data_IF_694796141916
#
_entry.id   IF_694796141916
#
_cell.length_a   1.000
_cell.length_b   1.000
_cell.length_c   1.000
_cell.angle_alpha   90.00
_cell.angle_beta   90.00
_cell.angle_gamma   90.00
#
_symmetry.space_group_name_H-M   'P 1'
#
loop_
_entity.id
_entity.type
_entity.pdbx_description
1 polymer ?
#
# COMPACT_ATOMS: atom_id res chain seq x y z
N UNK A 1 22.81 -4.72 0.06
CA UNK A 1 22.12 -3.26 0.82
C UNK A 1 20.90 -4.16 1.01
N UNK A 2 19.81 -4.00 2.12
CA UNK A 2 18.56 -4.58 1.96
C UNK A 2 17.92 -3.39 1.77
N UNK A 3 16.90 -4.01 0.81
CA UNK A 3 15.77 -3.17 0.49
C UNK A 3 14.77 -2.90 1.01
N UNK A 4 14.20 -1.71 1.88
CA UNK A 4 13.26 -1.29 2.63
C UNK A 4 11.95 -1.55 1.94
N UNK A 5 11.03 -1.98 2.13
CA UNK A 5 9.78 -1.66 2.18
C UNK A 5 8.51 -1.28 3.01
N UNK A 6 8.16 -0.64 2.91
CA UNK A 6 6.96 -0.02 3.40
C UNK A 6 5.52 -0.10 3.03
N UNK A 7 4.90 -1.30 4.00
CA UNK A 7 3.44 -1.88 3.49
C UNK A 7 2.69 -0.84 4.07
N UNK A 8 1.91 -0.26 3.45
CA UNK A 8 0.59 0.56 3.93
C UNK A 8 -0.90 -0.10 3.27
N UNK A 9 -1.96 1.16 3.67
CA UNK A 9 -3.10 0.27 3.80
C UNK A 9 -4.13 0.89 4.36
N UNK A 10 -5.43 0.97 3.46
CA UNK A 10 -6.25 1.02 4.49
C UNK A 10 -6.85 0.15 5.74
N UNK A 11 -7.58 0.48 7.25
CA UNK A 11 -7.88 -0.29 8.39
C UNK A 11 -8.64 -1.48 7.10
N UNK A 12 -8.45 -2.81 8.12
CA UNK A 12 -9.22 -4.29 7.35
C UNK A 12 -8.97 -4.80 5.83
N UNK A 13 -8.03 -4.43 5.44
CA UNK A 13 -7.56 -4.72 4.18
C UNK A 13 -7.09 -5.57 3.80
N UNK A 14 -6.45 -6.32 4.68
CA UNK A 14 -6.03 -7.73 5.19
C UNK A 14 -4.53 -7.25 5.50
N UNK A 15 -3.88 -6.34 5.99
CA UNK A 15 -2.61 -5.91 6.03
C UNK A 15 -1.84 -6.78 6.82
N UNK A 16 -2.38 -7.01 8.16
CA UNK A 16 -1.79 -8.10 9.10
C UNK A 16 -1.72 -9.23 8.33
N UNK A 17 -2.93 -9.72 7.42
CA UNK A 17 -2.41 -11.12 7.04
C UNK A 17 -1.23 -10.97 6.10
N UNK A 18 -1.07 -10.51 5.22
CA UNK A 18 -0.44 -10.21 4.26
C UNK A 18 0.85 -9.89 5.04
N UNK A 19 1.13 -9.10 6.00
CA UNK A 19 2.75 -9.24 6.71
C UNK A 19 2.84 -9.90 7.50
N UNK A 20 2.44 -10.96 7.69
CA UNK A 20 2.31 -12.63 8.37
C UNK A 20 2.32 -13.37 7.38
N UNK A 21 1.67 -13.53 6.10
CA UNK A 21 2.20 -14.46 4.87
C UNK A 21 3.66 -14.15 4.66
N UNK A 22 4.11 -13.27 4.48
CA UNK A 22 5.22 -12.72 3.88
C UNK A 22 6.43 -12.38 4.63
N UNK A 23 6.37 -12.66 6.03
CA UNK A 23 7.52 -12.47 6.60
C UNK A 23 7.77 -13.82 7.84
N UNK A 24 6.40 -14.30 7.65
CA UNK A 24 6.48 -15.81 8.78
C UNK A 24 6.68 -15.67 10.05
N UNK A 25 7.95 -16.21 10.42
CA UNK A 25 8.67 -16.15 12.27
C UNK A 25 9.54 -15.05 12.31
N UNK A 26 10.21 -14.18 10.96
CA UNK A 26 10.90 -13.41 11.30
C UNK A 26 11.02 -11.85 11.44
N UNK A 27 9.96 -11.45 12.28
CA UNK A 27 9.56 -10.46 12.73
C UNK A 27 10.01 -10.04 14.06
N UNK A 28 10.02 -8.54 14.23
CA UNK A 28 10.55 -7.95 15.28
C UNK A 28 9.20 -6.77 15.40
N UNK A 29 8.70 -6.69 16.56
CA UNK A 29 7.71 -6.05 17.15
C UNK A 29 8.17 -5.16 18.39
N UNK A 30 7.89 -4.21 18.39
CA UNK A 30 8.10 -2.70 19.37
C UNK A 30 6.93 -1.43 18.97
N UNK A 31 7.58 -0.30 19.80
CA UNK A 31 7.09 0.84 19.23
C UNK A 31 7.48 1.73 18.28
N UNK A 32 6.87 2.52 17.90
CA UNK A 32 7.34 3.53 16.65
C UNK A 32 8.15 4.29 18.28
N UNK A 33 9.16 5.36 17.84
CA UNK A 33 9.81 6.17 18.64
C UNK A 33 9.08 7.52 19.42
N UNK A 34 8.59 7.59 20.16
CA UNK A 34 8.26 8.54 21.40
C UNK A 34 6.68 8.26 21.05
N UNK A 35 6.19 6.94 21.06
CA UNK A 35 4.45 7.18 20.74
C UNK A 35 4.43 5.64 21.06
N UNK A 36 3.11 4.97 21.70
CA UNK A 36 2.54 4.21 21.89
C UNK A 36 2.03 3.13 20.34
N UNK A 37 2.30 3.47 19.22
CA UNK A 37 1.53 2.83 18.15
C UNK A 37 2.74 1.95 18.21
N UNK A 38 2.15 0.47 17.36
CA UNK A 38 2.82 -0.78 17.73
C UNK A 38 3.60 -0.56 16.07
N UNK A 39 4.96 -0.71 16.21
CA UNK A 39 6.07 -1.38 14.72
C UNK A 39 6.69 -2.63 14.66
N UNK A 40 6.22 -3.01 13.53
CA UNK A 40 6.59 -4.68 13.10
C UNK A 40 7.62 -4.14 11.81
N UNK A 41 8.50 -5.01 11.75
CA UNK A 41 9.32 -5.27 11.24
C UNK A 41 9.62 -6.87 10.43
N UNK A 42 9.79 -7.25 9.36
CA UNK A 42 9.80 -8.55 9.16
C UNK A 42 10.86 -8.72 8.07
N UNK A 43 12.05 -9.40 8.01
CA UNK A 43 12.95 -9.93 7.13
C UNK A 43 12.76 -10.92 6.13
N UNK A 44 12.63 -11.09 5.03
CA UNK A 44 12.61 -11.82 3.60
C UNK A 44 13.41 -11.61 2.54
N UNK A 45 13.70 -13.04 1.95
CA UNK A 45 14.59 -12.62 0.44
C UNK A 45 13.49 -12.37 -0.38
N UNK A 46 14.06 -11.98 -1.81
CA UNK A 46 13.29 -12.10 -3.03
C UNK A 46 13.37 -12.87 -3.15
N UNK A 47 12.58 -14.02 -4.07
CA UNK A 47 12.66 -15.51 -4.65
C UNK A 47 13.72 -15.48 -5.55
N UNK A 48 13.62 -14.30 -6.56
CA UNK A 48 14.04 -14.22 -8.05
C UNK A 48 15.27 -13.53 -7.66
N UNK A 49 15.61 -12.67 -7.42
CA UNK A 49 17.00 -11.82 -7.18
C UNK A 49 17.61 -12.03 -5.43
N UNK A 50 17.38 -12.83 -5.01
CA UNK A 50 17.92 -13.19 -3.48
C UNK A 50 18.29 -12.21 -2.85
N UNK A 51 17.77 -11.29 -2.74
CA UNK A 51 18.02 -9.68 -1.91
C UNK A 51 17.65 -9.53 -1.05
N UNK A 52 17.98 -9.51 0.63
CA UNK A 52 17.38 -8.96 1.51
C UNK A 52 16.28 -7.78 1.60
N UNK A 53 15.17 -8.64 1.76
CA UNK A 53 14.40 -7.19 2.29
C UNK A 53 13.97 -7.11 3.68
N UNK A 54 13.66 -5.55 3.94
CA UNK A 54 12.69 -5.16 5.19
C UNK A 54 11.30 -4.82 4.80
N UNK A 55 10.49 -5.44 5.29
CA UNK A 55 9.39 -4.91 5.45
C UNK A 55 8.89 -4.35 6.68
N UNK A 56 8.62 -2.62 6.54
CA UNK A 56 8.00 -2.45 8.18
C UNK A 56 6.45 -2.15 7.63
N UNK A 57 5.88 -2.77 8.64
CA UNK A 57 3.94 -2.51 8.20
C UNK A 57 3.73 -1.37 9.07
N UNK A 58 3.08 -0.58 8.33
CA UNK A 58 2.33 0.71 8.97
C UNK A 58 1.44 0.58 9.27
N UNK A 59 0.96 2.03 10.22
CA UNK A 59 -0.69 1.80 10.98
C UNK A 59 -1.83 1.58 9.51
N UNK A 60 -2.81 1.08 9.98
CA UNK A 60 -3.84 1.20 9.07
C UNK A 60 -4.69 2.70 9.06
N UNK A 61 -4.31 2.97 7.71
CA UNK A 61 -4.78 4.88 7.72
C UNK A 61 -5.83 4.84 6.28
N UNK A 62 -6.75 5.73 6.29
CA UNK A 62 -7.28 6.22 5.03
C UNK A 62 -6.99 7.61 5.00
N UNK A 63 -5.72 8.25 4.73
CA UNK A 63 -5.27 8.93 4.31
C UNK A 63 -3.85 9.44 4.83
N UNK A 64 -3.09 10.31 4.07
CA UNK A 64 -1.84 10.96 4.45
C UNK A 64 -1.84 12.01 5.24
N UNK A 65 -3.30 12.43 5.63
CA UNK A 65 -3.40 13.85 6.45
C UNK A 65 -3.22 13.34 7.90
N UNK A 66 -2.44 14.49 8.96
CA UNK A 66 -2.08 14.13 9.88
C UNK A 66 -3.12 14.51 10.93
N UNK A 67 -4.34 13.81 11.18
CA UNK A 67 -5.47 14.22 11.97
C UNK A 67 -5.20 13.18 13.28
N UNK A 68 -4.63 11.71 13.09
CA UNK A 68 -4.64 10.42 14.10
C UNK A 68 -2.75 10.77 13.87
N UNK A 69 -2.98 9.65 15.94
CA UNK A 69 -1.26 9.16 15.66
C UNK A 69 -0.83 8.69 14.49
N UNK A 70 -1.69 7.62 14.07
CA UNK A 70 -1.49 6.90 13.06
C UNK A 70 -0.96 7.39 11.60
N UNK A 71 -1.80 7.94 11.16
CA UNK A 71 -1.70 8.93 10.13
C UNK A 71 -0.21 9.78 10.37
N UNK A 72 -0.29 10.73 11.36
CA UNK A 72 1.39 11.01 11.67
C UNK A 72 2.34 10.16 11.53
N UNK A 73 2.56 8.91 12.28
CA UNK A 73 3.35 7.47 12.16
C UNK A 73 3.80 7.68 10.66
N UNK A 74 2.64 6.88 10.04
CA UNK A 74 3.03 6.34 8.63
C UNK A 74 3.12 7.34 7.48
N UNK A 75 2.93 8.66 7.77
CA UNK A 75 3.40 9.67 6.91
C UNK A 75 4.73 10.30 7.20
N UNK A 76 5.37 10.44 8.44
CA UNK A 76 6.46 10.86 8.88
C UNK A 76 7.62 9.45 8.26
N UNK A 77 7.03 8.24 8.06
CA UNK A 77 8.03 6.75 7.89
C UNK A 77 8.13 7.45 6.77
N UNK A 78 6.78 7.44 5.52
CA UNK A 78 7.30 7.75 4.75
C UNK A 78 7.89 9.18 4.10
N UNK A 79 7.81 9.85 4.62
CA UNK A 79 8.61 11.45 4.53
C UNK A 79 9.84 11.31 4.88
N UNK A 80 10.11 10.89 5.88
CA UNK A 80 11.62 11.13 7.10
C UNK A 80 12.54 9.95 6.31
N UNK A 81 12.08 8.78 6.84
CA UNK A 81 12.78 7.25 6.31
C UNK A 81 13.31 6.83 5.37
N UNK A 82 12.20 7.47 4.47
CA UNK A 82 12.30 7.60 2.90
C UNK A 82 12.35 6.02 2.31
N UNK A 83 11.55 4.83 2.17
CA UNK A 83 11.90 3.78 2.00
C UNK A 83 11.91 3.82 0.64
N UNK A 84 12.78 2.71 -0.20
CA UNK A 84 13.01 2.15 -1.39
C UNK A 84 11.84 2.47 -2.28
N UNK A 85 10.51 1.20 -1.93
CA UNK A 85 9.69 1.17 -2.39
C UNK A 85 8.02 1.27 -1.12
N UNK A 86 7.29 1.52 -1.72
CA UNK A 86 5.48 1.25 -1.16
C UNK A 86 5.09 0.30 -1.61
N UNK A 87 4.16 -0.62 -0.99
CA UNK A 87 3.33 -1.66 -1.17
C UNK A 87 2.20 -1.16 -0.61
N UNK A 88 0.95 -0.56 -1.44
CA UNK A 88 -0.17 -0.31 -0.81
C UNK A 88 -1.42 -1.44 -0.88
N UNK A 89 -1.83 -1.88 0.37
CA UNK A 89 -2.66 -2.73 -0.27
C UNK A 89 -3.92 -2.47 -0.24
N UNK A 90 -4.37 -2.66 -1.79
CA UNK A 90 -6.38 -2.05 -2.11
C UNK A 90 -6.85 -3.40 -1.24
N UNK A 91 -8.25 -3.14 -0.95
CA UNK A 91 -9.17 -4.37 -0.74
C UNK A 91 -9.53 -4.16 -2.21
N UNK A 92 -9.90 -5.11 -3.08
CA UNK A 92 -10.40 -5.04 -4.05
C UNK A 92 -12.28 -5.09 -4.33
N UNK A 93 -12.82 -5.41 -2.89
CA UNK A 93 -14.10 -5.13 -2.67
C UNK A 93 -14.49 -3.86 -2.32
N UNK A 94 -13.61 -2.88 -2.14
CA UNK A 94 -13.45 -1.84 -1.90
C UNK A 94 -12.44 -0.62 -2.18
N UNK A 95 -12.70 -0.83 -3.61
CA UNK A 95 -11.42 -0.19 -4.39
C UNK A 95 -11.21 1.02 -4.37
N UNK A 96 -12.73 1.80 -4.55
CA UNK A 96 -12.76 3.26 -4.33
C UNK A 96 -12.18 3.76 -3.19
N UNK A 97 -12.90 3.65 -1.98
CA UNK A 97 -12.02 4.07 -0.37
C UNK A 97 -10.58 3.55 -0.56
N UNK A 98 -10.20 2.77 -1.52
CA UNK A 98 -8.72 2.34 -1.06
C UNK A 98 -7.90 3.29 -1.78
N UNK A 99 -8.40 3.54 -3.30
CA UNK A 99 -7.36 4.22 -3.50
C UNK A 99 -7.24 6.09 -3.95
N UNK A 100 -7.98 6.39 -2.66
CA UNK A 100 -7.93 7.80 -2.07
C UNK A 100 -6.42 7.47 -1.81
N UNK A 101 -6.44 6.61 -0.47
CA UNK A 101 -4.82 6.42 -0.24
C UNK A 101 -3.52 6.77 -1.30
N UNK A 102 -4.00 5.42 -1.89
CA UNK A 102 -2.99 5.51 -3.27
C UNK A 102 -2.73 6.53 -3.70
N UNK A 103 -3.53 7.46 -4.08
CA UNK A 103 -3.06 8.64 -5.00
C UNK A 103 -2.16 9.48 -4.03
N UNK A 104 -2.71 9.74 -2.50
CA UNK A 104 -1.85 10.51 -1.73
C UNK A 104 -0.49 9.68 -1.77
N UNK A 105 -0.35 8.37 -1.69
CA UNK A 105 0.97 8.01 -1.48
C UNK A 105 1.47 8.21 -2.85
N UNK A 106 1.36 8.05 -4.18
CA UNK A 106 2.06 8.29 -5.48
C UNK A 106 2.34 9.73 -5.31
N UNK A 107 1.78 10.60 -4.70
CA UNK A 107 1.96 11.81 -4.78
C UNK A 107 3.60 12.28 -3.75
N UNK A 108 4.07 11.13 -3.09
CA UNK A 108 5.01 11.34 -2.04
C UNK A 108 6.42 11.86 -2.80
N UNK A 109 6.04 10.55 -4.22
CA UNK A 109 7.23 10.89 -5.09
C UNK A 109 8.31 9.25 -4.53
N UNK A 110 7.37 8.39 -3.42
CA UNK A 110 7.98 7.43 -3.43
C UNK A 110 7.29 6.31 -4.34
N UNK A 111 8.22 5.35 -5.05
CA UNK A 111 7.75 4.64 -5.76
C UNK A 111 6.54 3.59 -5.00
N UNK A 112 5.41 3.49 -5.63
CA UNK A 112 4.45 2.80 -5.34
C UNK A 112 4.35 1.31 -6.19
N UNK A 113 3.76 0.42 -5.92
CA UNK A 113 2.81 -0.96 -5.88
C UNK A 113 1.94 -1.08 -5.61
N UNK A 114 1.38 -1.69 -6.07
CA UNK A 114 0.21 -2.06 -5.54
C UNK A 114 -0.41 -3.56 -5.42
N UNK A 115 -0.81 -4.22 -4.05
CA UNK A 115 -1.23 -5.55 -4.45
C UNK A 115 -2.89 -5.52 -3.94
N UNK A 116 -3.41 -5.92 -4.74
CA UNK A 116 -4.91 -5.96 -5.05
C UNK A 116 -5.22 -7.23 -4.49
N UNK A 117 -5.79 -7.08 -3.23
CA UNK A 117 -5.97 -8.18 -2.21
C UNK A 117 -7.46 -8.39 -2.53
N UNK A 118 -7.96 -9.61 -2.64
CA UNK A 118 -9.34 -9.88 -2.46
C UNK A 118 -10.13 -10.16 -3.93
N UNK A 119 -9.15 -9.93 -4.92
CA UNK A 119 -9.70 -9.69 -6.04
C UNK A 119 -10.44 -10.90 -6.36
N UNK A 120 -10.18 -12.45 -5.84
CA UNK A 120 -10.91 -13.94 -5.59
C UNK A 120 -11.99 -13.50 -4.98
N UNK A 121 -12.69 -12.84 -4.26
CA UNK A 121 -14.37 -12.54 -3.53
C UNK A 121 -14.75 -12.18 -4.87
N UNK A 122 -14.29 -10.88 -5.78
CA UNK A 122 -14.94 -10.11 -6.55
C UNK A 122 -15.25 -11.22 -7.56
N UNK A 123 -13.84 -12.39 -8.37
CA UNK A 123 -14.60 -13.10 -9.19
C UNK A 123 -15.66 -14.05 -9.12
N UNK A 124 -15.81 -14.67 -7.71
CA UNK A 124 -17.08 -15.10 -7.30
C UNK A 124 -18.26 -14.22 -7.58
N UNK A 125 -18.55 -12.76 -7.52
CA UNK A 125 -19.57 -12.28 -7.38
C UNK A 125 -19.85 -11.69 -9.12
N UNK A 126 -18.74 -12.44 -10.07
CA UNK A 126 -19.02 -12.05 -11.84
C UNK A 126 -18.44 -10.86 -11.65
N UNK A 127 -17.57 -10.05 -11.23
CA UNK A 127 -17.32 -8.42 -11.08
C UNK A 127 -15.52 -8.92 -11.40
N UNK A 128 -15.57 -7.98 -12.53
CA UNK A 128 -13.95 -7.90 -12.69
C UNK A 128 -13.29 -6.38 -12.89
N UNK A 129 -11.97 -6.76 -11.82
CA UNK A 129 -11.40 -5.46 -12.43
C UNK A 129 -10.41 -5.09 -13.60
N UNK A 130 -10.55 -4.54 -14.47
CA UNK A 130 -9.34 -3.92 -15.65
C UNK A 130 -8.15 -3.99 -14.71
N UNK A 131 -7.44 -4.24 -14.08
CA UNK A 131 -6.21 -4.52 -14.10
C UNK A 131 -5.03 -3.70 -14.64
N UNK A 132 -5.21 -3.92 -15.89
CA UNK A 132 -3.99 -3.04 -17.09
C UNK A 132 -4.15 -1.63 -17.07
N UNK A 133 -5.69 -1.60 -17.28
CA UNK A 133 -6.11 -0.35 -17.40
C UNK A 133 -6.07 0.96 -16.21
N UNK A 134 -6.01 -0.35 -14.95
CA UNK A 134 -6.15 0.82 -13.65
C UNK A 134 -4.43 1.11 -13.77
N UNK A 135 -3.37 -0.09 -13.83
CA UNK A 135 -2.01 0.27 -13.77
C UNK A 135 -1.86 1.49 -14.61
N UNK A 136 -2.53 1.27 -16.08
CA UNK A 136 -1.84 2.34 -16.98
C UNK A 136 -2.22 3.51 -16.34
N UNK A 137 -3.74 4.11 -15.73
CA UNK A 137 -3.77 5.29 -15.80
C UNK A 137 -3.50 5.86 -14.10
N UNK A 138 -3.08 5.37 -12.73
CA UNK A 138 -1.91 5.27 -11.60
C UNK A 138 -0.68 5.42 -11.72
N UNK A 139 0.02 4.98 -13.28
CA UNK A 139 1.54 4.81 -13.63
C UNK A 139 2.02 4.05 -12.25
N UNK A 140 1.49 3.25 -12.22
CA UNK A 140 2.11 1.71 -11.27
C UNK A 140 1.88 0.68 -11.47
N UNK A 141 2.47 -0.38 -10.97
CA UNK A 141 2.60 -1.68 -10.97
C UNK A 141 1.24 -2.06 -10.28
N UNK A 142 0.64 -3.26 -10.77
CA UNK A 142 -0.71 -3.66 -9.69
C UNK A 142 -0.47 -5.40 -9.88
N UNK A 143 -0.22 -6.12 -8.71
CA UNK A 143 -0.47 -7.53 -8.57
C UNK A 143 -1.64 -8.01 -8.00
N UNK A 144 -2.25 -9.26 -8.81
CA UNK A 144 -3.16 -9.33 -7.98
C UNK A 144 -2.84 -10.78 -6.88
N UNK A 145 -3.23 -10.33 -5.80
CA UNK A 145 -2.87 -11.27 -4.53
C UNK A 145 -4.08 -11.66 -3.54
N UNK A 146 -3.67 -12.54 -2.94
CA UNK A 146 -4.84 -12.88 -1.90
C UNK A 146 -3.80 -13.75 -0.97
N UNK A 147 -3.73 -12.48 0.10
CA UNK A 147 -3.14 -12.74 1.26
C UNK A 147 -3.11 -14.03 2.29
N UNK A 148 -4.66 -14.66 2.30
CA UNK A 148 -4.99 -15.28 2.79
C UNK A 148 -4.95 -17.29 2.39
N UNK A 149 -4.29 -16.92 0.81
CA UNK A 149 -4.13 -17.66 0.67
C UNK A 149 -2.84 -18.34 0.03
N UNK A 150 -1.79 -16.99 0.76
CA UNK A 150 -0.92 -17.04 -0.16
C UNK A 150 -0.38 -16.86 -1.76
N UNK A 151 -1.33 -16.58 -2.37
CA UNK A 151 -1.29 -16.31 -3.86
C UNK A 151 -0.71 -14.87 -4.22
N UNK A 152 0.31 -14.88 -5.13
CA UNK A 152 0.62 -13.21 -5.72
C UNK A 152 1.44 -12.79 -4.82
N UNK A 153 2.53 -13.61 -3.82
CA UNK A 153 3.39 -12.77 -2.79
C UNK A 153 4.55 -12.70 -3.17
N UNK A 154 5.04 -14.13 -3.40
CA UNK A 154 6.32 -13.89 -4.80
C UNK A 154 6.27 -13.05 -5.84
N UNK A 155 5.50 -12.70 -6.41
CA UNK A 155 5.33 -11.57 -7.79
C UNK A 155 5.58 -10.40 -6.98
N UNK A 156 4.78 -9.91 -6.11
CA UNK A 156 4.53 -8.56 -5.28
C UNK A 156 5.69 -8.63 -4.79
N UNK A 157 6.66 -9.41 -3.97
CA UNK A 157 8.22 -9.02 -3.29
C UNK A 157 9.27 -8.55 -4.96
N UNK A 158 9.16 -9.57 -5.32
CA UNK A 158 10.01 -9.50 -6.91
C UNK A 158 9.52 -8.18 -7.62
N UNK A 159 8.29 -7.55 -7.96
CA UNK A 159 8.33 -6.49 -9.02
C UNK A 159 8.48 -5.39 -7.47
N UNK A 160 8.27 -5.14 -6.38
CA UNK A 160 8.51 -4.55 -5.43
C UNK A 160 10.18 -4.42 -5.96
N UNK A 161 10.77 -4.96 -5.76
CA UNK A 161 12.40 -4.78 -5.40
C UNK A 161 13.00 -4.56 -6.90
N UNK A 162 11.88 -4.74 -7.91
CA UNK A 162 12.81 -3.96 -9.27
C UNK A 162 12.41 -2.67 -9.76
N UNK A 163 11.19 -2.22 -8.91
CA UNK A 163 10.76 -1.00 -8.74
C UNK A 163 11.82 -0.13 -7.85
N UNK A 164 12.00 -0.74 -6.84
CA UNK A 164 12.76 -0.15 -6.20
C UNK A 164 14.53 0.37 -6.52
N UNK A 165 15.02 -0.67 -7.56
CA UNK A 165 16.09 -0.52 -7.73
C UNK A 165 15.99 0.18 -9.56
N UNK A 166 14.46 0.79 -9.97
CA UNK A 166 14.65 1.16 -10.93
C UNK A 166 14.55 3.16 -10.81
N UNK A 167 14.70 3.80 -9.16
CA UNK A 167 14.91 4.77 -8.77
C UNK A 167 15.65 5.59 -9.06
N UNK A 168 15.34 5.45 -10.59
CA UNK A 168 15.90 7.46 -11.38
C UNK A 168 14.67 7.97 -11.64
N UNK A 169 13.43 7.71 -11.81
CA UNK A 169 12.33 7.87 -12.45
C UNK A 169 11.42 9.25 -12.11
N UNK A 170 12.69 10.11 -12.15
CA UNK A 170 11.30 11.80 -11.83
C UNK A 170 9.67 11.60 -12.25
N UNK A 171 9.11 10.84 -11.09
CA UNK A 171 7.49 11.22 -11.17
C UNK A 171 7.13 12.40 -11.00
N UNK A 172 6.31 12.82 -12.36
CA UNK A 172 5.28 14.02 -12.39
C UNK A 172 4.42 14.58 -11.34
N UNK A 173 4.76 15.37 -9.99
CA UNK A 173 4.04 15.62 -9.37
C UNK A 173 2.38 15.82 -9.14
N UNK A 174 2.59 16.51 -10.59
CA UNK A 174 0.84 16.42 -11.13
C UNK A 174 -0.13 15.23 -11.97
N UNK A 175 -0.09 14.00 -11.55
CA UNK A 175 -0.40 12.54 -12.33
C UNK A 175 -1.80 12.56 -12.33
N UNK A 176 -2.80 13.07 -11.46
CA UNK A 176 -4.18 12.94 -11.45
C UNK A 176 -4.70 14.02 -12.28
N UNK A 177 -5.71 13.93 -13.06
CA UNK A 177 -6.71 14.62 -13.38
C UNK A 177 -7.81 15.62 -12.95
N UNK A 178 -8.22 16.90 -12.54
CA UNK A 178 -8.79 17.24 -11.96
C UNK A 178 -10.48 16.49 -11.86
N UNK A 179 -10.49 15.54 -12.91
CA UNK A 179 -11.65 15.12 -12.90
C UNK A 179 -11.49 13.47 -11.37
N UNK A 180 -10.64 13.06 -11.64
CA UNK A 180 -10.05 12.16 -10.81
C UNK A 180 -10.41 12.85 -9.02
N UNK A 181 -9.50 13.87 -8.66
CA UNK A 181 -9.72 14.01 -7.64
C UNK A 181 -10.98 15.28 -6.97
N UNK A 182 -12.04 15.77 -8.16
CA UNK A 182 -13.48 15.76 -7.61
C UNK A 182 -14.05 15.09 -7.47
N UNK A 183 -13.45 13.37 -8.30
CA UNK A 183 -14.38 12.75 -7.96
C UNK A 183 -14.07 11.83 -6.75
N UNK A 184 -13.05 11.76 -6.18
CA UNK A 184 -12.58 11.23 -4.82
C UNK A 184 -13.13 11.98 -3.80
N UNK A 185 -13.01 13.41 -3.91
CA UNK A 185 -13.53 14.65 -2.69
C UNK A 185 -14.64 14.29 -2.71
N UNK A 186 -15.93 14.15 -3.28
CA UNK A 186 -17.31 14.13 -3.80
C UNK A 186 -17.48 12.88 -3.07
N UNK A 187 -17.01 11.93 -2.78
CA UNK A 187 -17.34 10.43 -2.44
C UNK A 187 -17.14 10.63 -0.88
N UNK A 188 -16.09 11.75 -0.39
CA UNK A 188 -15.38 11.46 1.02
C UNK A 188 -15.93 12.34 1.94
N UNK A 189 -16.82 13.76 0.74
CA UNK A 189 -18.22 14.35 1.56
C UNK A 189 -18.95 13.78 1.45
N UNK A 190 -19.40 13.27 1.27
CA UNK A 190 -20.84 12.27 0.79
C UNK A 190 -20.61 11.27 1.92
N UNK A 191 -19.91 10.49 2.39
CA UNK A 191 -19.58 9.80 3.70
C UNK A 191 -19.28 10.57 5.25
N UNK A 192 -18.97 11.62 4.84
CA UNK A 192 -18.69 12.13 6.14
C UNK A 192 -20.29 12.92 6.65
N UNK A 193 -20.95 12.91 5.68
CA UNK A 193 -22.47 13.48 6.07
C UNK A 193 -22.89 12.73 6.60
N UNK A 194 -22.64 11.21 6.13
CA UNK A 194 -23.75 10.08 6.80
C UNK A 194 -23.31 9.46 8.66
N UNK A 195 -21.94 9.80 8.82
CA UNK A 195 -21.71 9.64 9.99
C UNK A 195 -21.96 10.48 11.12
N UNK A 196 -22.32 11.69 11.12
CA UNK A 196 -22.71 12.82 11.94
C UNK A 196 -24.20 13.21 12.08
N UNK A 197 -24.81 11.93 11.80
CA UNK A 197 -26.30 11.82 12.27
C UNK A 197 -26.38 11.29 13.90
#
# INVERSE_FOLDING_TARGET
>A
MSIKIALAGNPNCGKTTMFNALTGANQYVGNWPGVTVEKKEGKLKSKKTKEEVIVTDLPGIYSMSPYTLEEVVSRDYVLKENPDVIIDLVDATNIERNLYLTTQLIETGVPVVIALNMADLLAKRGIKIDVKRLSMLLDCPIIETSALKGEGLDKLIDEAVKVAKKSEIDLPKDIFSAELEGAVAVYYTHLRAHETL
#
